data_IF_819405188055
#
_entry.id   IF_819405188055
#
_cell.length_a   1.000
_cell.length_b   1.000
_cell.length_c   1.000
_cell.angle_alpha   90.00
_cell.angle_beta   90.00
_cell.angle_gamma   90.00
#
_symmetry.space_group_name_H-M   'P 1'
#
loop_
_entity.id
_entity.type
_entity.pdbx_description
1 polymer ?
#
# COMPACT_ATOMS: atom_id res chain seq x y z
N UNK A 1 -6.14 23.94 49.73
CA UNK A 1 -5.85 25.13 49.05
C UNK A 1 -5.11 24.23 47.51
N UNK A 2 -4.11 23.51 48.18
CA UNK A 2 -2.91 22.56 46.99
C UNK A 2 -3.57 21.64 46.46
N UNK A 3 -4.73 20.55 46.76
CA UNK A 3 -5.25 19.98 45.90
C UNK A 3 -6.50 20.31 44.53
N UNK A 4 -6.68 21.27 44.70
CA UNK A 4 -7.57 21.63 43.64
C UNK A 4 -6.70 21.92 42.44
N UNK A 5 -5.50 22.84 42.48
CA UNK A 5 -4.45 23.18 41.57
C UNK A 5 -4.03 22.08 40.59
N UNK A 6 -3.88 20.79 41.28
CA UNK A 6 -3.44 19.75 40.86
C UNK A 6 -4.54 19.50 39.93
N UNK A 7 -5.75 19.03 40.32
CA UNK A 7 -6.74 18.41 39.27
C UNK A 7 -6.74 19.16 38.13
N UNK A 8 -6.74 20.68 37.89
CA UNK A 8 -6.69 21.60 37.03
C UNK A 8 -5.38 21.69 36.03
N UNK A 9 -4.39 21.32 36.54
CA UNK A 9 -3.02 20.87 35.74
C UNK A 9 -3.66 19.63 34.95
N UNK A 10 -4.12 18.76 35.69
CA UNK A 10 -3.81 17.31 34.58
C UNK A 10 -5.39 17.61 34.03
N UNK A 11 -6.29 18.34 34.04
CA UNK A 11 -7.41 18.51 33.45
C UNK A 11 -7.03 19.19 32.14
N UNK A 12 -5.88 20.34 32.04
CA UNK A 12 -5.09 21.20 31.29
C UNK A 12 -4.33 20.48 30.57
N UNK A 13 -3.66 19.38 31.27
CA UNK A 13 -2.75 18.65 30.50
C UNK A 13 -3.51 17.45 29.51
N UNK A 14 -4.35 16.94 29.92
CA UNK A 14 -5.77 16.09 29.47
C UNK A 14 -6.01 16.66 28.16
N UNK A 15 -6.20 17.97 28.23
CA UNK A 15 -7.12 18.43 26.72
C UNK A 15 -5.63 19.16 26.03
N UNK A 16 -4.21 19.51 26.35
CA UNK A 16 -3.59 19.76 25.55
C UNK A 16 -2.99 18.30 24.66
N UNK A 17 -2.55 17.35 25.55
CA UNK A 17 -2.92 16.16 24.69
C UNK A 17 -3.41 15.49 23.92
N UNK A 18 -4.81 15.65 24.29
CA UNK A 18 -5.73 15.37 22.92
C UNK A 18 -5.68 15.94 22.14
N UNK A 19 -6.08 17.39 22.69
CA UNK A 19 -5.29 18.40 21.29
C UNK A 19 -4.07 18.07 20.40
N UNK A 20 -2.94 17.83 20.81
CA UNK A 20 -1.69 17.42 19.59
C UNK A 20 -1.66 15.74 19.23
N UNK A 21 -3.10 15.04 19.97
CA UNK A 21 -3.04 13.71 19.22
C UNK A 21 -3.97 14.14 17.71
N UNK A 22 -5.09 14.99 18.29
CA UNK A 22 -5.83 15.33 17.15
C UNK A 22 -5.69 16.35 16.16
N UNK A 23 -4.83 17.45 16.08
CA UNK A 23 -4.14 18.20 15.32
C UNK A 23 -4.21 17.87 14.14
N UNK A 24 -3.39 16.87 14.02
CA UNK A 24 -2.45 16.00 12.80
C UNK A 24 -4.33 15.48 12.26
N UNK A 25 -5.38 15.19 12.56
CA UNK A 25 -6.66 14.68 12.30
C UNK A 25 -7.15 16.69 11.19
N UNK A 26 -6.94 17.81 12.33
CA UNK A 26 -7.27 19.08 11.56
C UNK A 26 -6.49 19.46 10.52
N UNK A 27 -5.56 19.49 10.23
CA UNK A 27 -4.65 19.85 8.66
C UNK A 27 -5.44 19.60 7.72
N UNK A 28 -5.93 20.19 6.95
CA UNK A 28 -6.67 19.36 5.75
C UNK A 28 -5.53 19.25 4.54
N UNK A 29 -5.37 17.55 5.09
CA UNK A 29 -4.19 16.65 3.80
C UNK A 29 -5.26 16.83 2.73
N UNK A 30 -4.55 17.66 1.81
CA UNK A 30 -4.69 18.01 0.53
C UNK A 30 -4.61 15.98 0.17
N UNK A 31 -6.12 16.47 -0.75
CA UNK A 31 -6.02 15.20 -1.65
C UNK A 31 -4.84 14.71 -2.01
N UNK A 32 -4.91 13.29 -2.06
CA UNK A 32 -3.53 12.93 -2.68
C UNK A 32 -3.54 13.03 -4.24
N UNK A 33 -2.73 13.56 -4.94
CA UNK A 33 -2.64 13.74 -6.25
C UNK A 33 -2.42 12.00 -7.08
N UNK A 34 -3.88 11.85 -7.68
CA UNK A 34 -4.71 11.08 -8.29
C UNK A 34 -3.79 10.36 -8.81
N UNK A 35 -2.87 10.51 -10.10
CA UNK A 35 -1.66 9.96 -10.51
C UNK A 35 -0.64 9.53 -9.80
N UNK A 36 -0.35 10.09 -8.06
CA UNK A 36 0.54 9.15 -7.31
C UNK A 36 -0.45 7.93 -7.03
N UNK A 37 -1.60 8.53 -6.56
CA UNK A 37 -2.53 7.42 -6.06
C UNK A 37 -2.33 5.94 -7.01
N UNK A 38 -2.36 6.39 -8.46
CA UNK A 38 -3.07 5.49 -9.07
C UNK A 38 -1.58 4.40 -9.14
N UNK A 39 -0.70 4.82 -9.19
CA UNK A 39 1.00 3.90 -9.29
C UNK A 39 1.01 3.54 -8.00
N UNK A 40 0.64 4.48 -7.00
CA UNK A 40 0.62 3.28 -5.25
C UNK A 40 -0.16 2.02 -5.46
N UNK A 41 -1.44 2.38 -5.82
CA UNK A 41 -2.45 1.05 -5.98
C UNK A 41 -2.27 -0.07 -7.12
N UNK A 42 -1.68 0.08 -7.99
CA UNK A 42 -0.50 -0.50 -9.01
C UNK A 42 0.57 -1.64 -8.21
N UNK A 43 1.22 -0.23 -7.84
CA UNK A 43 2.47 -1.18 -6.70
C UNK A 43 1.83 -2.33 -6.00
N UNK A 44 1.13 -1.54 -4.99
CA UNK A 44 0.21 -2.42 -4.07
C UNK A 44 -0.30 -4.03 -4.59
N UNK A 45 -1.40 -3.75 -5.88
CA UNK A 45 -1.62 -5.17 -6.19
C UNK A 45 -0.06 -6.15 -6.17
N UNK A 46 0.45 -5.64 -7.38
CA UNK A 46 1.58 -6.31 -7.53
C UNK A 46 2.74 -6.94 -6.08
N UNK A 47 2.50 -6.27 -5.20
CA UNK A 47 3.17 -6.80 -3.80
C UNK A 47 2.13 -7.76 -3.31
N UNK A 48 0.75 -7.49 -3.19
CA UNK A 48 -0.16 -8.21 -2.89
C UNK A 48 -0.32 -10.00 -3.81
N UNK A 49 0.05 -9.49 -5.04
CA UNK A 49 0.23 -11.01 -6.25
C UNK A 49 1.36 -11.48 -5.78
N UNK A 50 2.87 -10.73 -5.62
CA UNK A 50 3.94 -11.45 -5.48
C UNK A 50 4.25 -11.92 -4.03
N UNK A 51 3.73 -11.78 -3.42
CA UNK A 51 3.50 -12.28 -2.00
C UNK A 51 2.67 -13.28 -1.55
N UNK A 52 1.55 -13.93 -2.58
CA UNK A 52 0.74 -14.87 -2.91
C UNK A 52 1.47 -15.91 -4.13
N UNK A 53 2.20 -15.40 -5.03
CA UNK A 53 2.93 -16.27 -6.28
C UNK A 53 3.96 -17.09 -4.97
N UNK A 54 4.95 -16.00 -4.21
CA UNK A 54 5.87 -16.95 -3.45
C UNK A 54 5.58 -17.50 -2.41
N UNK A 55 3.91 -17.78 -1.78
CA UNK A 55 3.50 -18.31 -0.79
C UNK A 55 3.28 -19.75 -2.03
N UNK A 56 2.69 -20.02 -2.81
CA UNK A 56 2.63 -20.97 -3.47
C UNK A 56 4.17 -21.60 -4.14
N UNK A 57 5.29 -20.73 -4.80
CA UNK A 57 6.53 -21.92 -4.49
C UNK A 57 6.70 -22.07 -3.58
N UNK A 58 6.73 -21.64 -1.95
CA UNK A 58 6.94 -22.58 -0.99
C UNK A 58 5.97 -23.70 -0.76
N UNK A 59 5.19 -23.31 -1.41
CA UNK A 59 4.00 -24.67 -0.94
C UNK A 59 4.28 -25.53 -2.08
N UNK A 60 5.46 -25.75 -2.73
CA UNK A 60 5.77 -26.85 -4.03
C UNK A 60 4.90 -26.80 -5.21
N UNK A 61 4.34 -25.50 -5.28
CA UNK A 61 3.35 -25.55 -6.77
C UNK A 61 3.65 -24.88 -7.91
N UNK A 62 3.93 -25.46 -8.77
CA UNK A 62 5.15 -24.97 -9.99
C UNK A 62 4.18 -23.82 -10.80
N UNK A 63 4.56 -22.78 -10.76
CA UNK A 63 4.81 -21.54 -11.79
C UNK A 63 5.04 -21.61 -13.25
N UNK A 64 4.39 -20.89 -14.28
CA UNK A 64 4.74 -21.00 -15.25
C UNK A 64 6.22 -19.90 -15.29
N UNK A 65 7.51 -20.05 -15.72
CA UNK A 65 8.32 -19.33 -15.64
C UNK A 65 8.02 -17.99 -16.68
N UNK A 66 7.47 -18.46 -17.53
CA UNK A 66 7.20 -16.92 -18.58
C UNK A 66 6.66 -16.16 -18.11
N UNK A 67 5.50 -16.55 -17.07
CA UNK A 67 4.79 -15.72 -16.60
C UNK A 67 5.63 -15.14 -15.17
N UNK A 68 6.65 -15.86 -14.47
CA UNK A 68 6.72 -15.31 -13.85
C UNK A 68 7.95 -14.01 -14.16
N UNK A 69 9.04 -14.45 -15.58
CA UNK A 69 9.75 -13.39 -15.96
C UNK A 69 9.00 -12.34 -16.22
N UNK A 70 8.04 -12.03 -16.59
CA UNK A 70 6.82 -11.04 -16.94
C UNK A 70 6.38 -10.07 -15.95
N UNK A 71 5.95 -11.11 -14.94
CA UNK A 71 5.51 -10.12 -13.70
C UNK A 71 6.86 -9.85 -13.19
N UNK A 72 7.95 -10.03 -12.93
CA UNK A 72 9.11 -9.65 -11.97
C UNK A 72 9.46 -8.13 -12.59
N UNK A 73 9.35 -8.35 -13.91
CA UNK A 73 9.76 -6.83 -15.24
C UNK A 73 8.54 -5.99 -14.98
N UNK A 74 7.58 -6.36 -14.25
CA UNK A 74 6.59 -5.06 -14.06
C UNK A 74 6.58 -4.98 -12.95
N UNK A 75 7.08 -6.01 -11.76
CA UNK A 75 7.32 -5.83 -10.22
C UNK A 75 8.14 -4.57 -9.91
N UNK A 76 9.26 -5.03 -10.79
CA UNK A 76 10.75 -3.91 -10.52
C UNK A 76 10.47 -2.64 -11.01
N UNK A 77 9.52 -2.47 -12.03
CA UNK A 77 9.46 -1.16 -12.32
C UNK A 77 9.01 -0.12 -11.26
N UNK A 78 7.45 -0.90 -10.85
CA UNK A 78 6.64 -0.13 -9.74
C UNK A 78 7.30 -0.48 -8.17
N UNK A 79 8.02 -1.28 -7.82
CA UNK A 79 9.22 -1.05 -6.72
C UNK A 79 9.98 -0.15 -6.90
N UNK A 80 10.90 0.53 -8.05
CA UNK A 80 11.73 1.71 -8.16
C UNK A 80 11.00 2.95 -8.24
N UNK A 81 9.39 2.74 -8.81
CA UNK A 81 8.51 4.00 -8.36
C UNK A 81 8.94 4.44 -6.94
N UNK A 82 8.20 3.04 -5.99
CA UNK A 82 8.03 3.16 -4.76
C UNK A 82 8.92 3.87 -4.06
N UNK A 83 10.41 3.10 -4.57
CA UNK A 83 11.50 3.37 -4.08
C UNK A 83 11.92 5.08 -4.18
N UNK A 84 11.18 5.80 -5.27
CA UNK A 84 11.73 6.93 -5.71
C UNK A 84 10.50 7.90 -4.81
N UNK A 85 9.26 7.54 -4.54
CA UNK A 85 9.29 8.33 -3.38
C UNK A 85 9.74 8.36 -1.84
N UNK A 86 10.05 7.02 -1.44
CA UNK A 86 11.02 6.93 -0.31
C UNK A 86 12.07 8.03 -0.45
N UNK A 87 13.12 7.97 -1.17
CA UNK A 87 14.31 8.86 -1.56
C UNK A 87 14.41 10.26 -1.66
N UNK A 88 13.05 10.32 -2.42
CA UNK A 88 13.19 11.65 -2.08
C UNK A 88 11.83 12.45 -1.03
N UNK A 89 11.43 11.57 -0.07
CA UNK A 89 11.03 12.31 1.48
C UNK A 89 9.56 12.87 0.48
N UNK A 90 8.80 12.23 -0.33
CA UNK A 90 7.62 12.51 -1.37
C UNK A 90 6.56 12.47 0.00
N UNK A 91 5.65 12.99 0.28
CA UNK A 91 4.61 13.30 1.11
C UNK A 91 3.76 12.27 0.76
N UNK A 92 3.64 11.55 -0.25
CA UNK A 92 2.84 10.15 -0.82
C UNK A 92 3.45 9.16 0.10
N UNK A 93 4.67 9.13 0.69
CA UNK A 93 5.33 7.73 1.10
C UNK A 93 4.72 7.17 2.15
N UNK A 94 3.65 8.23 3.04
CA UNK A 94 3.34 7.81 4.22
C UNK A 94 1.95 7.11 3.91
N UNK A 95 1.41 6.99 2.34
CA UNK A 95 0.12 6.50 2.06
C UNK A 95 0.40 5.18 1.36
N UNK A 96 1.85 4.64 0.77
CA UNK A 96 2.62 3.19 0.61
C UNK A 96 1.75 1.98 1.59
N UNK A 97 1.90 2.40 2.53
CA UNK A 97 1.87 0.87 3.37
C UNK A 97 0.73 0.78 3.72
N UNK A 98 -0.33 2.07 4.00
CA UNK A 98 -1.98 1.61 3.72
C UNK A 98 -2.29 1.22 2.59
N UNK A 99 -2.38 1.43 1.88
CA UNK A 99 -2.81 1.04 0.54
C UNK A 99 -2.28 -0.53 0.30
N UNK A 100 -0.91 -0.57 0.85
CA UNK A 100 -0.67 -2.23 0.85
C UNK A 100 -1.22 -2.82 1.14
N UNK A 101 -1.53 -2.89 2.67
CA UNK A 101 -2.72 -3.21 3.23
C UNK A 101 -3.41 -3.79 3.19
N UNK A 102 -4.23 -2.65 2.59
CA UNK A 102 -5.95 -3.19 1.63
C UNK A 102 -5.42 -4.22 1.03
N UNK A 103 -4.80 -4.03 -0.35
CA UNK A 103 -4.45 -4.73 -1.28
C UNK A 103 -4.42 -6.23 -0.45
N UNK A 104 -3.31 -6.39 0.15
CA UNK A 104 -3.03 -7.60 0.82
C UNK A 104 -4.07 -8.12 1.59
N UNK A 105 -5.27 -7.46 2.51
CA UNK A 105 -6.12 -8.06 3.02
C UNK A 105 -7.51 -8.18 1.85
N UNK A 106 -7.91 -7.71 0.65
CA UNK A 106 -8.36 -7.82 -0.71
C UNK A 106 -7.74 -9.28 -1.05
N UNK A 107 -6.89 -9.22 -1.67
CA UNK A 107 -6.15 -10.72 -1.58
C UNK A 107 -6.84 -11.99 -0.67
N UNK A 108 -6.14 -11.67 0.46
CA UNK A 108 -6.71 -12.77 1.38
C UNK A 108 -8.28 -13.19 1.18
N UNK A 109 -9.05 -12.41 1.02
CA UNK A 109 -10.38 -12.44 1.00
C UNK A 109 -10.49 -12.98 -0.68
N UNK A 110 -10.19 -12.88 -1.30
CA UNK A 110 -10.28 -13.70 -2.73
C UNK A 110 -9.19 -14.55 -2.89
N UNK A 111 -8.66 -14.69 -2.09
CA UNK A 111 -7.58 -16.30 -2.26
C UNK A 111 -8.51 -17.68 -1.50
N UNK A 112 -8.94 -16.82 -0.38
CA UNK A 112 -9.75 -17.85 0.16
C UNK A 112 -11.36 -18.32 -0.19
N UNK A 113 -11.46 -17.54 -1.08
CA UNK A 113 -12.91 -17.90 -2.32
C UNK A 113 -11.85 -18.79 -3.46
N UNK A 114 -11.24 -18.40 -4.11
CA UNK A 114 -10.30 -19.06 -5.46
C UNK A 114 -9.20 -18.35 -5.58
N UNK A 115 -8.12 -19.16 -5.25
CA UNK A 115 -6.61 -18.80 -5.53
C UNK A 115 -5.98 -18.68 -6.73
N UNK A 116 -6.58 -19.61 -7.87
CA UNK A 116 -6.28 -19.85 -9.06
C UNK A 116 -6.62 -18.31 -9.95
N UNK A 117 -8.35 -18.34 -9.52
CA UNK A 117 -8.81 -17.51 -9.97
C UNK A 117 -8.61 -16.01 -9.39
N UNK A 118 -7.66 -15.54 -8.51
CA UNK A 118 -7.22 -14.53 -7.76
C UNK A 118 -6.31 -14.51 -8.66
N UNK A 119 -4.93 -15.18 -8.79
CA UNK A 119 -3.68 -15.18 -9.87
C UNK A 119 -4.23 -14.27 -11.22
N UNK A 120 -5.26 -15.46 -11.87
CA UNK A 120 -5.60 -14.36 -13.33
C UNK A 120 -5.87 -12.92 -12.99
N UNK A 121 -6.80 -12.44 -12.53
CA UNK A 121 -7.72 -11.25 -12.16
C UNK A 121 -6.28 -10.21 -11.62
N UNK A 122 -5.82 -10.22 -10.78
CA UNK A 122 -4.81 -9.80 -10.39
C UNK A 122 -3.58 -9.44 -11.31
N UNK A 123 -3.54 -10.91 -12.28
CA UNK A 123 -1.95 -10.51 -13.43
C UNK A 123 -3.28 -9.53 -14.57
N UNK A 124 -4.08 -9.61 -14.75
CA UNK A 124 -4.69 -8.70 -15.29
C UNK A 124 -4.94 -7.06 -15.42
N UNK A 125 -4.88 -6.94 -14.22
CA UNK A 125 -5.13 -5.81 -13.27
C UNK A 125 -4.02 -5.07 -13.45
N UNK A 126 -2.93 -5.98 -13.05
CA UNK A 126 -1.69 -5.28 -12.80
C UNK A 126 -1.32 -5.03 -14.25
N UNK A 127 -1.15 -6.07 -15.40
CA UNK A 127 -0.95 -5.52 -16.94
C UNK A 127 -1.30 -3.80 -17.01
N UNK A 128 -3.13 -4.40 -16.71
CA UNK A 128 -3.71 -3.08 -17.13
C UNK A 128 -3.31 -1.65 -16.71
N UNK A 129 -3.15 -1.51 -15.50
CA UNK A 129 -2.80 -0.52 -14.91
C UNK A 129 -1.28 -0.42 -15.29
N UNK A 130 -0.21 -1.41 -15.00
CA UNK A 130 0.97 -1.22 -15.63
C UNK A 130 1.03 -0.13 -17.31
N UNK A 131 0.73 -0.88 -18.12
CA UNK A 131 0.40 -0.57 -19.41
C UNK A 131 0.26 0.96 -19.53
N UNK A 132 -0.92 1.11 -18.53
CA UNK A 132 -1.15 2.16 -18.56
C UNK A 132 -0.51 3.82 -18.09
N UNK A 133 -0.03 3.52 -17.14
CA UNK A 133 0.90 4.11 -16.29
C UNK A 133 2.43 3.78 -16.90
N UNK A 134 2.93 3.27 -17.84
CA UNK A 134 3.97 2.94 -18.04
C UNK A 134 4.08 2.45 -19.64
N UNK A 135 3.04 3.51 -20.75
CA UNK A 135 2.86 3.21 -22.34
C UNK A 135 4.42 3.58 -22.88
N UNK A 136 4.30 2.02 -23.58
CA UNK A 136 5.46 2.12 -24.78
C UNK A 136 6.94 0.86 -24.79
N UNK A 137 6.16 0.28 -23.38
CA UNK A 137 7.09 -0.62 -23.14
C UNK A 137 6.39 -2.09 -22.66
N UNK A 138 6.51 -2.90 -24.26
CA UNK A 138 6.01 -4.34 -24.12
C UNK A 138 7.12 -5.43 -24.38
#
# INVERSE_FOLDING_TARGET
MRKLWQRWAWVIFAAVFAALIFVPDLLPQRAPDPVVMEHIQCAAVAVALGQFLFTRQEAGQSLDPAFLAAFEARQDRLQDYLEGLRRRDDRHNILVRPVIAEAETARDASVAADGDAYIDRAWQDLRSCHDKLFPGVA
#
